data_IF_090533174947
#
_entry.id   IF_090533174947
#
_cell.length_a   1.000
_cell.length_b   1.000
_cell.length_c   1.000
_cell.angle_alpha   90.00
_cell.angle_beta   90.00
_cell.angle_gamma   90.00
#
_symmetry.space_group_name_H-M   'P 1'
#
loop_
_entity.id
_entity.type
_entity.pdbx_description
1 polymer ?
#
# COMPACT_ATOMS: atom_id res chain seq x y z
N UNK A 1 8.34 37.26 -6.68
CA UNK A 1 8.99 37.12 -5.58
C UNK A 1 8.89 35.59 -5.56
N UNK A 2 9.67 35.29 -5.68
CA UNK A 2 9.52 33.84 -6.16
C UNK A 2 10.21 32.95 -4.83
N UNK A 3 9.19 32.49 -4.06
CA UNK A 3 9.43 32.11 -2.99
C UNK A 3 9.33 30.29 -3.01
N UNK A 4 10.56 30.24 -4.04
CA UNK A 4 10.63 28.34 -4.21
C UNK A 4 11.50 28.27 -2.43
N UNK A 5 10.60 27.56 -2.29
CA UNK A 5 10.66 26.70 -0.54
C UNK A 5 11.13 25.49 -1.36
N UNK A 6 12.48 25.51 -1.00
CA UNK A 6 13.26 23.99 -1.62
C UNK A 6 12.93 22.74 -1.42
N UNK A 7 12.38 22.30 -2.39
CA UNK A 7 11.62 20.77 -1.38
C UNK A 7 13.06 20.11 -0.92
N UNK A 8 12.74 19.59 0.36
CA UNK A 8 13.93 18.52 0.98
C UNK A 8 14.24 17.61 -0.31
N UNK A 9 15.25 17.28 -0.56
CA UNK A 9 15.97 16.14 -0.98
C UNK A 9 15.22 15.09 -0.61
N UNK A 10 15.06 15.07 0.56
CA UNK A 10 14.60 13.66 1.18
C UNK A 10 13.06 13.15 0.47
N UNK A 11 12.67 14.11 0.53
CA UNK A 11 10.92 13.79 0.20
C UNK A 11 10.67 13.16 -1.62
N UNK A 12 10.00 11.69 -1.05
CA UNK A 12 10.07 11.20 -2.58
C UNK A 12 8.11 11.61 -3.10
N UNK A 13 7.98 11.13 -4.24
CA UNK A 13 6.85 11.50 -4.72
C UNK A 13 6.01 10.55 -5.61
N UNK A 14 5.29 9.95 -5.33
CA UNK A 14 4.67 8.85 -5.91
C UNK A 14 3.25 9.18 -6.67
N UNK A 15 2.67 8.73 -8.18
CA UNK A 15 1.35 9.01 -8.88
C UNK A 15 0.03 7.93 -8.89
N UNK A 16 -0.63 7.68 -8.75
CA UNK A 16 -1.73 6.83 -8.49
C UNK A 16 -1.78 6.51 -10.11
N UNK A 17 -1.69 5.44 -10.93
CA UNK A 17 -2.76 4.95 -11.64
C UNK A 17 -3.94 4.75 -11.57
N UNK A 18 -4.73 5.34 -12.73
CA UNK A 18 -6.75 5.43 -12.59
C UNK A 18 -7.07 4.58 -13.52
N UNK A 19 -6.30 4.39 -14.88
CA UNK A 19 -7.10 3.28 -15.98
C UNK A 19 -6.00 2.21 -15.88
N UNK A 20 -6.96 1.14 -15.45
CA UNK A 20 -7.33 -0.36 -15.82
C UNK A 20 -6.57 -0.47 -16.95
N UNK A 21 -7.67 0.01 -18.32
CA UNK A 21 -7.09 -0.53 -19.77
C UNK A 21 -5.69 0.25 -20.36
N UNK A 22 -5.03 1.21 -19.16
CA UNK A 22 -3.95 2.26 -19.51
C UNK A 22 -2.76 2.19 -18.87
N UNK A 23 -2.19 1.02 -18.47
CA UNK A 23 -1.72 0.78 -17.05
C UNK A 23 -0.13 1.25 -17.87
N UNK A 24 -0.14 0.62 -18.80
CA UNK A 24 1.47 0.66 -19.53
C UNK A 24 1.78 2.12 -19.84
N UNK A 25 1.05 2.82 -20.56
CA UNK A 25 0.51 4.40 -21.20
C UNK A 25 0.76 4.75 -19.71
N UNK A 26 0.12 5.01 -18.61
CA UNK A 26 0.40 5.71 -17.22
C UNK A 26 1.76 5.72 -16.75
N UNK A 27 2.14 4.34 -16.38
CA UNK A 27 3.52 3.94 -16.11
C UNK A 27 4.80 5.04 -16.78
N UNK A 28 4.63 4.98 -18.47
CA UNK A 28 5.73 5.60 -18.62
C UNK A 28 5.58 7.34 -19.08
N UNK A 29 3.88 7.52 -18.64
CA UNK A 29 3.91 8.94 -18.28
C UNK A 29 4.45 9.87 -16.81
N UNK A 30 4.29 8.80 -15.56
CA UNK A 30 4.50 9.15 -14.72
C UNK A 30 6.35 8.94 -14.67
N UNK A 31 7.02 7.86 -14.85
CA UNK A 31 8.49 7.86 -15.28
C UNK A 31 8.92 9.25 -15.93
N UNK A 32 8.10 9.59 -17.20
CA UNK A 32 8.88 10.62 -17.93
C UNK A 32 8.43 12.06 -16.84
N UNK A 33 7.75 11.94 -15.93
CA UNK A 33 7.46 13.68 -15.07
C UNK A 33 8.05 13.52 -14.23
N UNK A 34 9.11 12.55 -13.94
CA UNK A 34 10.19 12.67 -13.08
C UNK A 34 9.91 11.96 -11.61
N UNK A 35 8.85 11.43 -11.58
CA UNK A 35 7.88 10.71 -10.34
C UNK A 35 8.90 9.48 -9.78
N UNK A 36 9.15 9.29 -8.74
CA UNK A 36 9.70 8.02 -7.90
C UNK A 36 9.05 7.42 -7.93
N UNK A 37 7.74 6.90 -7.34
CA UNK A 37 6.94 6.00 -7.76
C UNK A 37 5.46 6.07 -8.60
N UNK A 38 5.65 5.42 -8.91
CA UNK A 38 4.17 4.60 -9.49
C UNK A 38 3.24 3.51 -8.85
N UNK A 39 1.98 4.27 -8.43
CA UNK A 39 1.33 3.39 -7.55
C UNK A 39 -0.25 3.04 -8.14
N UNK A 40 -0.54 2.02 -7.20
CA UNK A 40 -2.18 1.70 -7.76
C UNK A 40 -2.69 0.72 -6.54
N UNK A 41 -3.85 0.71 -6.28
CA UNK A 41 -4.95 0.19 -5.30
C UNK A 41 -5.55 -1.02 -5.88
N UNK A 42 -6.19 -1.48 -4.93
CA UNK A 42 -7.28 -2.86 -5.64
C UNK A 42 -8.65 -2.91 -4.57
N UNK A 43 -9.68 -3.25 -5.81
CA UNK A 43 -10.56 -3.42 -4.42
C UNK A 43 -11.47 -5.20 -5.47
N UNK A 44 -11.82 -5.95 -5.13
CA UNK A 44 -12.20 -7.00 -5.79
C UNK A 44 -13.95 -6.05 -6.66
N UNK A 45 -14.64 -5.91 -5.81
CA UNK A 45 -15.89 -5.16 -6.18
C UNK A 45 -15.35 -3.07 -5.29
N UNK A 46 -15.80 -2.29 -6.30
CA UNK A 46 -15.74 -1.14 -5.97
C UNK A 46 -17.05 -0.24 -6.69
N UNK A 47 -17.27 0.80 -6.26
CA UNK A 47 -18.33 2.00 -7.18
C UNK A 47 -17.86 2.27 -8.12
N UNK A 48 -16.18 2.38 -8.90
CA UNK A 48 -16.13 2.57 -9.76
C UNK A 48 -14.58 1.15 -10.38
N UNK A 49 -14.32 0.99 -12.04
CA UNK A 49 -13.71 0.06 -11.90
C UNK A 49 -12.33 0.61 -11.12
N UNK A 50 -11.44 -1.00 -10.68
CA UNK A 50 -10.22 -0.99 -9.76
C UNK A 50 -9.84 -1.99 -10.66
N UNK A 51 -8.40 -2.02 -10.45
CA UNK A 51 -7.92 -3.14 -11.05
C UNK A 51 -7.42 -4.05 -9.46
N UNK A 52 -6.60 -5.18 -10.31
CA UNK A 52 -5.38 -5.63 -9.10
C UNK A 52 -4.43 -5.08 -8.72
N UNK A 53 -3.61 -5.26 -7.87
CA UNK A 53 -2.39 -4.07 -8.15
C UNK A 53 -1.35 -5.13 -8.78
N UNK A 54 -0.91 -6.42 -7.97
CA UNK A 54 -0.23 -7.11 -8.69
C UNK A 54 -0.05 -7.14 -10.43
N UNK A 55 -1.23 -7.17 -10.74
CA UNK A 55 -1.40 -7.09 -11.99
C UNK A 55 -0.91 -5.93 -12.63
N UNK A 56 -1.67 -4.75 -12.40
CA UNK A 56 -1.31 -3.39 -12.97
C UNK A 56 0.46 -3.04 -12.53
N UNK A 57 0.76 -3.45 -11.33
CA UNK A 57 2.37 -3.07 -11.21
C UNK A 57 3.24 -3.99 -11.86
N UNK A 58 3.01 -5.44 -12.09
CA UNK A 58 3.76 -6.08 -13.41
C UNK A 58 3.66 -5.62 -14.70
N UNK A 59 2.70 -5.28 -15.05
CA UNK A 59 2.33 -4.54 -16.52
C UNK A 59 2.90 -3.06 -16.35
N UNK A 60 3.37 -2.30 -15.01
CA UNK A 60 4.08 -1.03 -15.27
C UNK A 60 5.60 -1.29 -15.29
N UNK A 61 6.11 -2.82 -14.28
CA UNK A 61 7.35 -3.35 -13.62
C UNK A 61 7.99 -3.21 -15.68
N UNK A 62 7.09 -3.97 -17.20
CA UNK A 62 7.72 -4.18 -18.13
C UNK A 62 7.63 -3.08 -18.47
N UNK A 63 6.93 -2.05 -18.41
CA UNK A 63 7.03 -0.30 -19.04
C UNK A 63 7.53 0.49 -18.64
N UNK A 64 8.44 0.22 -17.72
CA UNK A 64 9.23 0.89 -17.19
C UNK A 64 10.59 0.55 -16.67
N UNK A 65 11.58 1.07 -16.28
CA UNK A 65 12.91 1.54 -15.74
C UNK A 65 13.80 1.57 -14.92
N UNK A 66 12.90 3.08 -14.33
CA UNK A 66 13.53 3.46 -13.06
C UNK A 66 12.52 3.51 -11.83
N UNK A 67 11.42 3.79 -11.98
CA UNK A 67 9.77 3.81 -11.18
C UNK A 67 10.16 2.85 -10.48
N UNK A 68 10.36 2.78 -8.95
CA UNK A 68 9.90 2.31 -7.90
C UNK A 68 8.16 1.78 -7.93
N UNK A 69 8.05 0.95 -7.71
CA UNK A 69 6.39 -0.04 -8.11
C UNK A 69 5.46 -0.03 -6.65
N UNK A 70 4.61 0.57 -6.10
CA UNK A 70 3.91 0.44 -5.23
C UNK A 70 2.51 0.10 -5.20
N UNK A 71 1.89 -0.83 -4.63
CA UNK A 71 0.55 -0.69 -4.16
C UNK A 71 0.23 -0.25 -2.48
N UNK A 72 -0.92 0.76 -3.15
CA UNK A 72 -1.93 1.45 -2.45
C UNK A 72 -3.25 1.69 -2.17
N UNK A 73 -3.32 0.37 -1.98
CA UNK A 73 -2.74 -0.78 -1.36
C UNK A 73 -3.12 -2.06 -1.60
N UNK A 74 -2.32 -3.43 -1.43
CA UNK A 74 -2.98 -4.92 -1.25
C UNK A 74 -4.03 -4.76 -0.20
N UNK A 75 -5.30 -5.51 -0.47
CA UNK A 75 -5.53 -5.72 0.72
C UNK A 75 -5.54 -7.42 0.85
N UNK A 76 -4.28 -7.82 1.73
CA UNK A 76 -4.11 -8.44 1.89
C UNK A 76 -4.24 -10.05 2.71
N UNK A 77 -5.69 -9.38 3.43
CA UNK A 77 -6.69 -10.42 4.12
C UNK A 77 -7.69 -11.50 3.25
N UNK A 78 -8.11 -10.89 1.73
CA UNK A 78 -8.14 -11.31 0.66
C UNK A 78 -7.65 -12.42 -0.19
N UNK A 79 -6.09 -12.62 0.04
CA UNK A 79 -5.20 -13.51 -0.40
C UNK A 79 -4.86 -14.69 0.77
N UNK A 80 -4.97 -16.13 0.15
CA UNK A 80 -4.26 -16.59 0.57
C UNK A 80 -2.68 -16.61 1.06
N UNK A 81 -2.21 -16.26 1.98
CA UNK A 81 -0.92 -15.62 2.11
C UNK A 81 0.40 -16.35 1.29
N UNK A 82 0.52 -17.45 1.03
CA UNK A 82 1.76 -18.24 0.46
C UNK A 82 1.63 -17.36 -1.17
N UNK A 83 0.33 -17.34 -2.02
CA UNK A 83 0.25 -16.87 -2.77
C UNK A 83 0.16 -15.30 -2.72
N UNK A 84 0.10 -14.56 -2.17
CA UNK A 84 0.43 -12.89 -1.64
C UNK A 84 2.00 -13.02 -1.54
N UNK A 85 2.60 -13.76 -0.68
CA UNK A 85 4.28 -14.35 -0.68
C UNK A 85 5.02 -14.31 -2.24
N UNK A 86 4.05 -15.34 -2.91
CA UNK A 86 4.55 -15.60 -3.99
C UNK A 86 4.39 -14.49 -5.11
N UNK A 87 3.37 -13.81 -5.05
CA UNK A 87 3.67 -12.75 -6.57
C UNK A 87 4.27 -11.65 -5.69
N UNK A 88 3.94 -11.91 -4.33
CA UNK A 88 5.31 -10.71 -4.26
C UNK A 88 6.72 -10.61 -4.69
N UNK A 89 6.92 -11.82 -4.11
CA UNK A 89 8.72 -12.16 -4.23
C UNK A 89 8.68 -12.25 -6.16
N UNK A 90 7.90 -12.70 -7.02
CA UNK A 90 8.18 -12.80 -8.13
C UNK A 90 7.66 -11.20 -9.01
N UNK A 91 6.80 -10.76 -8.35
CA UNK A 91 7.12 -8.97 -9.25
C UNK A 91 8.08 -8.75 -8.44
N UNK A 92 8.76 -8.55 -7.23
CA UNK A 92 10.18 -7.79 -6.84
C UNK A 92 11.35 -8.59 -7.79
N UNK A 93 11.17 -9.71 -8.30
CA UNK A 93 12.02 -10.17 -9.19
C UNK A 93 12.02 -9.76 -10.48
N UNK A 94 10.58 -9.68 -11.10
CA UNK A 94 10.22 -9.39 -12.49
C UNK A 94 10.39 -7.80 -12.41
N UNK A 95 10.38 -6.74 -11.31
CA UNK A 95 10.52 -5.37 -11.32
C UNK A 95 12.03 -4.89 -10.93
N UNK A 96 13.12 -5.99 -11.15
CA UNK A 96 14.51 -6.02 -10.56
C UNK A 96 14.73 -5.03 -9.47
N UNK A 97 13.70 -5.48 -8.13
CA UNK A 97 14.05 -4.79 -6.89
C UNK A 97 13.37 -3.36 -6.99
N UNK A 98 12.46 -3.36 -7.80
CA UNK A 98 11.78 -1.89 -7.37
C UNK A 98 10.21 -2.37 -7.21
N UNK A 99 9.52 -3.21 -6.28
CA UNK A 99 8.77 -3.46 -5.94
C UNK A 99 8.73 -2.96 -4.36
N UNK A 100 7.28 -2.18 -3.92
CA UNK A 100 7.20 -1.69 -2.61
C UNK A 100 5.60 -2.15 -1.88
N UNK A 101 5.63 -3.16 -1.38
CA UNK A 101 3.93 -3.26 -0.74
C UNK A 101 3.45 -2.79 -0.19
N UNK A 102 2.49 -1.82 -0.56
CA UNK A 102 1.74 -1.01 0.75
C UNK A 102 0.46 -2.10 1.17
N UNK A 103 0.55 -2.26 2.08
CA UNK A 103 -0.95 -3.20 2.59
C UNK A 103 -1.73 -2.73 3.76
N UNK A 104 -3.21 -3.21 2.97
CA UNK A 104 -4.46 -2.55 4.13
C UNK A 104 -5.50 -3.82 4.60
N UNK A 105 -6.07 -3.69 5.59
CA UNK A 105 -6.75 -4.60 6.04
C UNK A 105 -8.07 -4.50 5.39
N UNK A 106 -8.50 -2.78 4.61
CA UNK A 106 -9.38 -3.49 3.69
C UNK A 106 -10.81 -3.37 5.19
N UNK A 107 -11.91 -3.66 4.47
CA UNK A 107 -13.16 -3.76 5.18
C UNK A 107 -14.18 -2.70 5.01
N UNK A 108 -14.25 -1.82 4.09
CA UNK A 108 -14.82 -0.62 3.79
C UNK A 108 -15.76 -1.07 2.93
N UNK A 109 -15.96 -2.29 2.28
CA UNK A 109 -16.68 -2.73 1.18
C UNK A 109 -17.23 -3.88 1.82
N UNK A 110 -18.01 -4.74 2.61
CA UNK A 110 -18.00 -6.18 3.64
C UNK A 110 -18.22 -7.27 2.37
N UNK A 111 -19.07 -6.98 1.26
CA UNK A 111 -19.30 -7.87 0.32
C UNK A 111 -17.99 -8.20 -0.33
N UNK A 112 -16.95 -7.10 -0.26
CA UNK A 112 -15.31 -8.21 -1.08
C UNK A 112 -15.02 -9.11 -0.31
N UNK A 113 -15.26 -9.08 0.99
CA UNK A 113 -14.58 -10.22 1.82
C UNK A 113 -15.61 -11.17 2.34
N UNK A 114 -17.00 -11.37 1.98
CA UNK A 114 -17.96 -12.40 2.29
C UNK A 114 -18.07 -12.81 0.65
N UNK A 115 -17.90 -12.40 -0.78
CA UNK A 115 -17.62 -13.62 -1.84
C UNK A 115 -16.15 -13.89 -2.09
N UNK A 116 -15.30 -13.10 -1.35
CA UNK A 116 -14.02 -13.70 -0.75
C UNK A 116 -13.86 -14.96 0.20
N UNK A 117 -15.08 -15.75 1.08
CA UNK A 117 -15.08 -16.59 1.67
C UNK A 117 -14.37 -15.97 3.18
N UNK A 118 -14.06 -14.63 2.58
CA UNK A 118 -13.27 -14.09 4.27
C UNK A 118 -14.18 -13.29 5.42
N UNK A 119 -14.31 -14.04 6.66
CA UNK A 119 -15.13 -12.80 7.60
C UNK A 119 -14.37 -12.01 7.77
N UNK A 120 -15.11 -10.33 7.79
CA UNK A 120 -14.37 -9.46 8.05
C UNK A 120 -14.09 -8.87 9.46
N UNK A 121 -14.66 -9.60 10.43
CA UNK A 121 -14.36 -9.87 11.84
C UNK A 121 -12.52 -10.45 11.58
N UNK A 122 -12.39 -11.07 11.15
CA UNK A 122 -10.95 -11.97 10.78
C UNK A 122 -9.72 -10.87 10.18
N UNK A 123 -10.39 -10.40 9.34
CA UNK A 123 -9.29 -9.46 8.30
C UNK A 123 -8.01 -8.73 9.41
N UNK A 124 -7.59 -8.26 10.49
CA UNK A 124 -6.99 -7.83 10.96
C UNK A 124 -5.58 -8.90 11.54
N UNK A 125 -6.48 -10.21 12.11
CA UNK A 125 -6.10 -11.10 12.77
C UNK A 125 -5.27 -11.80 11.56
N UNK A 126 -6.25 -12.31 9.95
CA UNK A 126 -5.47 -12.82 9.19
C UNK A 126 -4.14 -11.87 8.72
N UNK A 127 -4.53 -10.81 8.15
CA UNK A 127 -2.99 -10.24 7.84
C UNK A 127 -2.01 -10.12 8.92
N UNK A 128 -2.19 -10.16 10.08
CA UNK A 128 -1.06 -10.57 10.83
C UNK A 128 -0.70 -11.78 10.32
N UNK A 129 -1.31 -12.91 10.57
CA UNK A 129 -0.92 -14.00 9.99
C UNK A 129 -0.13 -14.18 8.74
N UNK A 130 -0.72 -13.44 8.16
CA UNK A 130 -0.06 -13.29 6.18
C UNK A 130 1.45 -12.72 6.37
N UNK A 131 1.52 -11.63 7.00
CA UNK A 131 2.77 -11.13 7.45
C UNK A 131 3.97 -11.85 8.20
N UNK A 132 3.96 -12.61 9.17
CA UNK A 132 4.72 -13.21 9.74
C UNK A 132 4.90 -15.02 8.64
N UNK A 133 3.87 -15.47 7.79
CA UNK A 133 4.25 -16.26 6.89
C UNK A 133 5.40 -15.70 5.32
N UNK A 134 4.97 -15.03 5.22
CA UNK A 134 5.70 -13.85 4.08
C UNK A 134 6.72 -13.57 4.82
N UNK A 135 7.15 -13.05 5.96
CA UNK A 135 8.42 -12.64 6.50
C UNK A 135 9.21 -14.58 6.60
N UNK A 136 8.77 -15.90 7.00
CA UNK A 136 9.34 -16.58 6.98
C UNK A 136 9.52 -17.28 5.22
N UNK A 137 8.90 -16.86 4.27
CA UNK A 137 8.83 -17.68 2.94
C UNK A 137 10.08 -16.83 2.46
N UNK A 138 9.92 -15.36 2.84
CA UNK A 138 10.91 -14.36 2.08
C UNK A 138 12.80 -14.93 2.95
N UNK A 139 12.81 -15.34 3.45
CA UNK A 139 13.89 -14.73 3.99
C UNK A 139 14.56 -16.87 4.86
N UNK A 140 13.69 -17.91 4.81
CA UNK A 140 14.10 -18.96 5.02
C UNK A 140 13.32 -20.03 4.04
N UNK A 141 14.25 -21.51 4.04
CA UNK A 141 13.61 -22.74 4.03
C UNK A 141 13.05 -23.42 4.50
N UNK A 142 12.48 -24.72 3.87
CA UNK A 142 11.96 -25.40 4.98
C UNK A 142 10.99 -24.76 6.34
N UNK A 143 10.12 -24.01 5.49
CA UNK A 143 9.38 -23.24 6.45
C UNK A 143 8.38 -24.34 7.16
N UNK A 144 7.91 -24.48 8.28
CA UNK A 144 6.88 -24.58 8.97
C UNK A 144 6.37 -23.79 9.86
N UNK A 145 5.32 -23.65 9.79
CA UNK A 145 4.16 -22.74 10.59
C UNK A 145 2.54 -23.27 11.15
N UNK A 146 2.44 -23.11 12.14
CA UNK A 146 1.00 -24.17 12.75
C UNK A 146 0.32 -22.54 13.24
N UNK A 147 -0.61 -21.77 12.23
CA UNK A 147 -1.51 -20.56 12.68
C UNK A 147 -2.56 -21.17 12.58
N UNK A 148 -3.65 -20.41 12.64
CA UNK A 148 -5.00 -20.12 13.09
C UNK A 148 -5.62 -20.26 11.44
N UNK A 149 -5.19 -19.47 10.77
CA UNK A 149 -5.28 -19.60 9.61
C UNK A 149 -4.95 -20.21 8.33
N UNK A 150 -3.72 -20.62 8.41
CA UNK A 150 -2.54 -21.24 7.80
C UNK A 150 -1.75 -22.20 8.51
N UNK A 151 -1.47 -23.57 7.87
CA UNK A 151 -0.67 -24.21 8.55
C UNK A 151 0.27 -24.50 7.21
N UNK A 152 1.84 -24.74 7.06
CA UNK A 152 2.65 -24.72 6.49
C UNK A 152 3.88 -26.16 6.68
N UNK A 153 4.10 -27.30 6.17
CA UNK A 153 4.64 -28.19 6.97
C UNK A 153 6.26 -28.29 5.90
N UNK A 154 7.59 -27.93 6.07
CA UNK A 154 8.16 -28.12 5.35
C UNK A 154 8.45 -27.29 3.72
N UNK A 155 7.98 -26.09 3.34
CA UNK A 155 7.91 -25.21 2.12
C UNK A 155 8.62 -24.35 2.06
N UNK A 156 9.50 -24.17 0.79
CA UNK A 156 10.24 -23.43 0.67
C UNK A 156 10.01 -22.81 -0.68
N UNK A 157 9.76 -21.06 -0.73
CA UNK A 157 9.60 -20.33 -1.89
C UNK A 157 10.96 -19.99 -2.89
N UNK A 158 10.38 -20.07 -3.74
CA UNK A 158 11.32 -19.86 -5.01
C UNK A 158 11.02 -19.30 -5.93
N UNK A 159 10.74 -18.05 -6.77
CA UNK A 159 12.28 -17.77 -6.39
C UNK A 159 11.84 -16.44 -5.04
N UNK A 160 13.11 -15.96 -4.05
CA UNK A 160 13.14 -15.33 -3.23
C UNK A 160 13.27 -14.01 -3.79
N UNK A 161 13.01 -13.03 -2.94
CA UNK A 161 12.80 -11.43 -3.27
C UNK A 161 14.17 -10.69 -3.35
N UNK A 162 14.47 -10.08 -4.38
CA UNK A 162 15.68 -9.48 -4.62
C UNK A 162 15.87 -8.88 -3.55
N UNK A 163 14.94 -8.03 -3.31
CA UNK A 163 15.10 -6.76 -2.00
C UNK A 163 15.52 -8.31 -0.59
N UNK A 164 16.52 -7.60 -0.07
CA UNK A 164 16.65 -8.37 1.14
C UNK A 164 16.39 -7.62 2.70
N UNK A 165 15.74 -7.84 3.79
CA UNK A 165 14.92 -9.39 3.95
C UNK A 165 13.68 -9.34 3.20
N UNK A 166 13.37 -8.66 2.35
CA UNK A 166 11.81 -8.29 1.70
C UNK A 166 12.40 -7.41 0.66
N UNK A 167 10.74 -7.34 -0.18
CA UNK A 167 10.65 -5.93 -0.79
C UNK A 167 9.97 -5.33 0.65
N UNK A 168 10.43 -3.87 0.66
CA UNK A 168 9.60 -3.12 1.55
C UNK A 168 8.16 -2.85 1.82
N UNK A 169 7.42 -3.06 3.09
CA UNK A 169 6.47 -3.39 3.83
C UNK A 169 5.51 -2.34 4.24
N UNK A 170 4.68 -1.52 3.36
CA UNK A 170 4.72 -0.23 3.69
C UNK A 170 2.89 -0.99 5.01
N UNK A 171 2.71 -0.10 5.76
CA UNK A 171 1.05 -0.48 6.76
C UNK A 171 0.75 0.46 6.07
N UNK A 172 -0.89 0.49 6.01
CA UNK A 172 -1.79 1.56 6.01
C UNK A 172 -2.52 1.00 6.91
N UNK A 173 -3.79 2.37 6.94
CA UNK A 173 -4.67 2.24 8.35
C UNK A 173 -5.17 3.43 8.66
N UNK A 174 -5.67 3.76 10.16
CA UNK A 174 -5.99 5.03 10.76
C UNK A 174 -6.12 4.30 12.21
N UNK A 175 -5.52 3.48 13.09
CA UNK A 175 -6.37 3.42 13.67
C UNK A 175 -4.83 2.48 14.59
N UNK A 176 -5.10 2.37 16.02
CA UNK A 176 -3.74 2.26 16.76
C UNK A 176 -3.17 0.33 16.73
N UNK A 177 -4.77 -0.60 15.93
CA UNK A 177 -4.58 -1.55 15.54
C UNK A 177 -3.75 -1.63 14.23
N UNK A 178 -3.81 -0.25 13.50
CA UNK A 178 -2.95 -0.65 12.16
C UNK A 178 -0.99 -0.18 12.47
N UNK A 179 -1.15 0.71 13.66
CA UNK A 179 0.37 1.56 13.99
C UNK A 179 1.13 0.44 14.80
N UNK A 180 0.44 -0.39 15.87
CA UNK A 180 1.30 -1.85 16.08
C UNK A 180 1.64 -2.86 15.03
N UNK A 181 0.80 -2.58 14.04
CA UNK A 181 1.24 -3.44 12.78
C UNK A 181 2.29 -3.21 12.40
N UNK A 182 2.21 -2.26 11.63
CA UNK A 182 3.23 -1.05 11.21
C UNK A 182 4.63 -1.32 12.14
N UNK A 183 4.33 -0.95 13.17
CA UNK A 183 5.88 -1.00 14.52
C UNK A 183 6.39 -2.23 14.05
N UNK A 184 5.78 -3.93 13.90
CA UNK A 184 5.79 -4.90 14.22
C UNK A 184 6.38 -5.29 12.57
N UNK A 185 5.26 -4.99 11.69
CA UNK A 185 6.03 -5.41 10.30
C UNK A 185 6.29 -4.39 9.37
N UNK A 186 6.15 -3.07 9.17
CA UNK A 186 6.44 -2.47 8.87
C UNK A 186 7.84 -1.74 8.56
N UNK A 187 8.15 -1.31 7.11
CA UNK A 187 9.30 -0.41 6.52
C UNK A 187 9.02 0.83 6.55
N UNK A 188 7.55 1.04 6.21
CA UNK A 188 6.86 2.33 6.33
C UNK A 188 5.75 2.62 6.81
N UNK A 189 5.15 3.35 6.74
CA UNK A 189 3.63 3.74 7.66
C UNK A 189 2.85 4.82 6.27
N UNK A 190 1.75 4.13 5.95
CA UNK A 190 1.39 4.92 4.84
C UNK A 190 -0.57 5.02 5.43
N UNK A 191 -0.71 5.71 6.36
CA UNK A 191 -1.87 6.24 5.96
C UNK A 191 -3.05 7.15 5.05
N UNK A 192 -3.99 7.00 5.26
CA UNK A 192 -4.75 8.36 4.23
C UNK A 192 -6.04 8.78 5.12
N UNK A 193 -6.43 10.75 4.43
CA UNK A 193 -7.22 11.03 4.93
C UNK A 193 -6.32 11.65 6.57
N UNK A 194 -5.62 11.62 6.44
CA UNK A 194 -4.65 12.21 7.68
C UNK A 194 -4.75 13.90 8.11
N UNK A 195 -4.45 14.01 9.10
CA UNK A 195 -4.05 15.84 9.24
C UNK A 195 -2.72 15.88 9.31
N UNK A 196 -1.66 16.63 9.31
CA UNK A 196 -0.37 16.69 9.68
C UNK A 196 -0.32 16.27 11.22
N UNK A 197 -1.36 16.55 11.98
CA UNK A 197 -1.59 16.05 13.26
C UNK A 197 -1.36 14.87 13.58
N UNK A 198 -2.46 14.61 13.34
CA UNK A 198 -2.62 12.87 13.35
C UNK A 198 -1.38 12.47 12.59
N UNK A 199 -0.78 12.46 11.66
CA UNK A 199 0.68 11.59 11.52
C UNK A 199 1.85 11.96 11.96
N UNK A 200 1.86 13.16 12.85
CA UNK A 200 2.98 13.11 14.11
C UNK A 200 2.61 12.15 15.00
N UNK A 201 1.62 12.26 15.83
CA UNK A 201 1.08 11.46 16.89
C UNK A 201 0.63 9.64 16.16
N UNK A 202 0.64 9.40 15.00
CA UNK A 202 0.79 8.45 14.37
C UNK A 202 2.42 7.60 14.52
N UNK A 203 3.15 8.63 13.81
CA UNK A 203 4.69 8.71 13.69
C UNK A 203 5.30 8.06 14.94
N UNK A 204 4.52 8.82 16.09
CA UNK A 204 5.15 8.79 17.82
C UNK A 204 4.84 7.51 18.02
N UNK A 205 3.60 7.11 18.11
CA UNK A 205 2.65 5.76 18.82
C UNK A 205 3.55 4.45 17.95
N UNK A 206 3.91 4.54 16.35
CA UNK A 206 4.77 3.26 16.28
C UNK A 206 5.84 3.26 16.10
N UNK A 207 6.89 4.70 16.86
CA UNK A 207 8.14 4.50 17.16
C UNK A 207 8.47 4.50 18.57
N UNK A 208 6.91 4.31 19.51
CA UNK A 208 6.89 4.05 20.45
C UNK A 208 6.55 2.11 21.13
N UNK A 209 5.61 1.73 20.49
CA UNK A 209 5.54 0.39 19.85
C UNK A 209 6.56 -0.20 19.65
N UNK A 210 7.28 0.02 18.84
CA UNK A 210 8.35 -0.47 18.18
C UNK A 210 9.74 -0.48 19.26
N UNK A 211 10.03 0.28 19.84
CA UNK A 211 11.13 0.58 21.01
C UNK A 211 10.52 -0.60 22.06
N UNK A 212 9.31 -0.47 22.65
CA UNK A 212 8.45 -1.79 23.55
C UNK A 212 8.99 -2.60 23.19
N UNK A 213 9.34 -3.16 21.79
CA UNK A 213 9.53 -4.67 21.21
C UNK A 213 11.16 -4.68 21.13
N UNK A 214 11.98 -3.67 21.73
CA UNK A 214 13.15 -3.86 21.35
C UNK A 214 14.11 -3.36 20.00
N UNK A 215 13.23 -2.67 19.21
CA UNK A 215 13.77 -2.60 18.02
C UNK A 215 13.52 -0.78 17.88
N UNK A 216 14.34 -0.63 17.30
CA UNK A 216 14.99 0.71 17.30
C UNK A 216 15.12 1.35 15.88
N UNK A 217 14.83 0.55 14.81
CA UNK A 217 14.78 0.93 13.59
C UNK A 217 13.53 1.98 13.30
N UNK A 218 13.94 2.89 12.19
CA UNK A 218 12.64 4.02 11.78
C UNK A 218 11.84 3.33 10.87
N UNK A 219 10.39 3.63 11.14
CA UNK A 219 9.55 3.45 10.52
C UNK A 219 9.36 4.79 9.25
N UNK A 220 9.39 4.40 8.03
CA UNK A 220 9.46 5.71 7.20
C UNK A 220 8.02 6.14 6.98
N UNK A 221 8.04 7.83 6.95
CA UNK A 221 6.67 8.22 6.99
C UNK A 221 6.34 8.44 5.57
N UNK A 222 4.85 7.98 5.27
CA UNK A 222 4.44 8.42 3.73
C UNK A 222 3.17 8.96 4.00
N UNK A 223 2.67 9.56 3.43
CA UNK A 223 0.82 10.01 3.26
C UNK A 223 0.36 9.70 1.92
N UNK A 224 -0.83 9.05 1.97
CA UNK A 224 -1.68 9.03 0.79
C UNK A 224 -2.38 10.50 0.76
N UNK A 225 -2.36 11.15 -0.19
CA UNK A 225 -3.13 12.36 -0.53
C UNK A 225 -4.20 12.14 -1.72
N UNK A 226 -4.93 12.99 -1.84
CA UNK A 226 -5.88 13.33 -3.04
C UNK A 226 -5.57 14.58 -3.53
N UNK A 227 -4.86 15.09 -4.66
CA UNK A 227 -4.83 16.44 -4.72
C UNK A 227 -5.84 16.62 -6.09
N UNK A 228 -6.66 18.02 -6.63
CA UNK A 228 -6.87 18.36 -7.58
C UNK A 228 -6.05 20.00 -7.83
N UNK A 229 -5.82 20.21 -8.95
CA UNK A 229 -5.08 21.38 -9.30
C UNK A 229 -5.81 21.92 -10.65
N UNK A 230 -6.39 22.93 -10.30
CA UNK A 230 -7.13 24.22 -11.08
C UNK A 230 -6.72 25.37 -10.95
N UNK A 231 -6.55 26.30 -11.93
CA UNK A 231 -6.53 27.86 -11.65
C UNK A 231 -7.24 28.50 -11.03
N UNK A 232 -8.60 28.26 -10.84
CA UNK A 232 -9.87 28.61 -10.12
C UNK A 232 -10.07 27.61 -8.89
N UNK A 233 -9.71 28.22 -7.76
CA UNK A 233 -9.60 27.12 -6.54
C UNK A 233 -11.28 26.87 -6.19
N UNK A 234 -12.39 27.57 -6.38
CA UNK A 234 -13.96 26.97 -6.46
C UNK A 234 -13.93 25.59 -7.63
N UNK A 235 -13.28 25.70 -8.47
CA UNK A 235 -13.34 24.77 -9.83
C UNK A 235 -12.52 23.11 -9.05
N UNK A 236 -11.59 23.89 -8.79
CA UNK A 236 -10.55 22.72 -8.03
C UNK A 236 -11.49 22.34 -6.82
N UNK A 237 -11.90 22.66 -6.09
CA UNK A 237 -12.62 22.20 -5.26
C UNK A 237 -13.89 21.48 -5.32
N UNK A 238 -14.51 22.01 -6.50
CA UNK A 238 -16.28 21.44 -7.22
C UNK A 238 -15.72 19.92 -7.37
N UNK A 239 -14.49 20.14 -9.08
CA UNK A 239 -13.79 18.73 -9.24
C UNK A 239 -13.61 17.37 -8.23
N UNK A 240 -12.78 17.52 -7.19
CA UNK A 240 -12.69 17.50 -6.03
C UNK A 240 -13.95 16.13 -5.48
N UNK A 241 -15.03 17.14 -4.76
CA UNK A 241 -15.95 16.84 -4.42
C UNK A 241 -16.68 15.63 -5.37
N UNK A 242 -16.75 16.15 -6.37
CA UNK A 242 -17.54 15.18 -7.61
C UNK A 242 -17.09 14.21 -7.59
N UNK A 243 -15.61 14.49 -8.03
CA UNK A 243 -15.00 12.50 -8.02
C UNK A 243 -14.88 11.73 -6.97
N UNK A 244 -14.42 12.03 -5.92
CA UNK A 244 -14.24 11.64 -4.88
C UNK A 244 -15.55 10.98 -4.27
N UNK A 245 -16.57 12.26 -3.99
CA UNK A 245 -18.47 11.56 -4.30
C UNK A 245 -18.55 9.94 -4.79
N UNK A 246 -18.56 10.22 -6.52
CA UNK A 246 -18.55 9.20 -7.02
C UNK A 246 -17.98 7.83 -6.93
N UNK A 247 -16.19 8.35 -6.34
CA UNK A 247 -15.51 7.06 -6.23
C UNK A 247 -16.20 6.23 -5.24
N UNK A 248 -16.56 7.00 -3.42
CA UNK A 248 -16.55 6.31 -2.60
C UNK A 248 -18.47 6.38 -2.21
N UNK A 249 -18.99 6.42 -3.23
CA UNK A 249 -20.61 6.96 -2.77
C UNK A 249 -20.52 7.18 -1.78
N UNK A 250 -20.19 8.70 -1.75
CA UNK A 250 -20.47 9.31 -0.52
C UNK A 250 -20.25 10.43 -0.60
N UNK A 251 -20.86 11.71 0.10
CA UNK A 251 -20.90 13.04 -0.24
C UNK A 251 -20.01 13.77 0.52
N UNK A 252 -18.48 13.90 -0.16
CA UNK A 252 -17.27 14.48 0.51
C UNK A 252 -17.77 16.34 0.83
N UNK A 253 -18.72 17.10 0.35
CA UNK A 253 -18.60 18.35 0.34
C UNK A 253 -18.47 19.01 1.96
N UNK A 254 -18.61 18.32 2.60
CA UNK A 254 -18.24 18.71 4.02
C UNK A 254 -16.61 18.22 4.55
N UNK A 255 -15.56 17.30 3.82
CA UNK A 255 -14.70 17.01 3.79
C UNK A 255 -13.04 17.83 3.06
N UNK A 256 -13.88 18.02 2.11
CA UNK A 256 -12.69 19.01 1.61
C UNK A 256 -12.24 20.14 2.35
N UNK A 257 -12.77 20.73 2.86
CA UNK A 257 -12.61 21.97 3.50
C UNK A 257 -12.02 22.31 4.78
N UNK A 258 -11.73 20.78 5.11
CA UNK A 258 -10.76 20.67 6.30
C UNK A 258 -9.58 19.72 6.30
#
# INVERSE_FOLDING_TARGET
MDNGQQIDAGIQFGLAMRRADKVAEQAKAIENLGYDYVTTGEHVFFHVPCSNAFISLAVAAGATTTLKLMSTITLLPLYPAVLAAKQAAALDVASGGRFHMGIGVGGELPREFEASGVPVSERGARTNEALEIMKLLFTQDDVHFDGKFNQLSGVTLEPKPLQQPSPPIWISGRKDAAWRRAARFGTGWLPYMYTPEMLVESNQAIAKYRSDEGNDSPVDPGLFIFFCCHEDNATAVEYANQRLSKQYNQDFSQMIDK
#
